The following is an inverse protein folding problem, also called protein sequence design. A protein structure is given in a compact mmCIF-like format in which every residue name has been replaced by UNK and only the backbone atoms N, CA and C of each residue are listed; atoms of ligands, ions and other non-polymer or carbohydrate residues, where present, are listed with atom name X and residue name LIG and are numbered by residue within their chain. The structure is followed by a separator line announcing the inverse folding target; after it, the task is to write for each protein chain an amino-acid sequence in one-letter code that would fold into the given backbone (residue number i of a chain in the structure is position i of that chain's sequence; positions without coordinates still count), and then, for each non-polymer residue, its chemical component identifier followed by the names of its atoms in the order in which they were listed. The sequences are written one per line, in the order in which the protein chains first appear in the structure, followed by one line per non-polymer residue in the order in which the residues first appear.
data_IF_021812925939
#
_entry.id   IF_021812925939
#
_cell.length_a   1.000
_cell.length_b   1.000
_cell.length_c   1.000
_cell.angle_alpha   90.00
_cell.angle_beta   90.00
_cell.angle_gamma   90.00
#
_symmetry.space_group_name_H-M   'P 1'
#
loop_
_entity.id
_entity.type
_entity.pdbx_description
1 polymer ?
#
# COMPACT_ATOMS: atom_id res chain seq x y z
N UNK A 1 3.19 2.54 5.34
CA UNK A 1 4.47 1.55 4.91
C UNK A 1 4.29 2.19 3.06
N UNK A 2 5.68 2.06 2.70
CA UNK A 2 5.62 1.68 0.97
C UNK A 2 5.08 0.96 0.44
N UNK A 3 4.48 0.98 -0.44
CA UNK A 3 3.84 -0.33 -1.34
C UNK A 3 4.53 -0.27 -2.78
N UNK A 4 5.54 -1.31 -2.63
CA UNK A 4 6.34 -1.70 -4.32
C UNK A 4 6.29 -2.75 -4.61
N UNK A 5 4.94 -2.70 -5.92
CA UNK A 5 4.55 -3.95 -6.11
C UNK A 5 6.17 -4.06 -7.36
N UNK A 6 6.55 -4.99 -7.17
CA UNK A 6 7.75 -5.38 -8.25
C UNK A 6 7.11 -6.88 -9.47
N UNK A 7 5.82 -7.34 -8.84
CA UNK A 7 5.79 -8.49 -9.68
C UNK A 7 3.40 -8.23 -9.92
N UNK A 8 3.10 -8.36 -11.07
CA UNK A 8 1.88 -8.34 -11.27
C UNK A 8 0.52 -8.64 -9.62
N UNK A 9 0.70 -9.82 -8.78
CA UNK A 9 0.02 -10.67 -8.21
C UNK A 9 0.62 -9.29 -6.75
N UNK A 10 1.02 -8.61 -7.31
CA UNK A 10 1.38 -7.34 -5.31
C UNK A 10 0.60 -6.35 -5.64
N UNK A 11 0.09 -6.44 -7.05
CA UNK A 11 -0.49 -4.58 -7.53
C UNK A 11 -1.71 -4.92 -6.82
N UNK A 12 -3.37 -6.05 -6.82
CA UNK A 12 -4.11 -5.37 -6.46
C UNK A 12 -3.34 -5.66 -4.68
N UNK A 13 -2.62 -6.01 -4.02
CA UNK A 13 -2.08 -6.08 -2.68
C UNK A 13 -1.91 -4.15 -2.48
N UNK A 14 -0.78 -3.77 -3.39
CA UNK A 14 -0.18 -2.39 -3.30
C UNK A 14 -1.88 -1.52 -3.71
N UNK A 15 -2.95 -2.06 -3.92
CA UNK A 15 -4.04 -1.06 -4.93
C UNK A 15 -4.91 -1.06 -2.96
N UNK A 16 -5.17 -2.07 -2.85
CA UNK A 16 -5.61 -2.20 -1.57
C UNK A 16 -4.73 -1.52 0.00
N UNK A 17 -4.09 -1.63 0.11
CA UNK A 17 -3.08 -0.76 0.82
C UNK A 17 -3.23 0.04 0.71
N UNK A 18 -3.36 1.03 -0.83
CA UNK A 18 -3.25 2.31 -0.55
C UNK A 18 -4.73 2.71 -0.99
N UNK A 19 -5.29 2.67 -1.12
CA UNK A 19 -6.68 2.90 -1.67
C UNK A 19 -8.15 2.65 -0.78
N UNK A 20 -8.29 1.41 -0.62
CA UNK A 20 -9.29 0.86 0.27
C UNK A 20 -8.98 0.95 1.62
N UNK A 21 -7.45 1.02 2.32
CA UNK A 21 -7.06 0.58 3.63
C UNK A 21 -6.32 1.71 4.41
N UNK A 22 -5.57 2.75 3.19
CA UNK A 22 -5.28 3.74 3.90
C UNK A 22 -4.10 3.79 4.73
N UNK A 23 -3.37 2.26 4.50
CA UNK A 23 -2.32 1.86 5.40
C UNK A 23 -1.03 2.43 4.69
N UNK A 24 -1.04 2.66 3.54
CA UNK A 24 0.18 3.16 2.32
C UNK A 24 0.56 3.74 1.89
N UNK A 25 1.32 4.24 1.38
CA UNK A 25 2.28 5.24 -0.38
C UNK A 25 2.40 4.32 -1.31
N UNK A 26 2.28 4.49 -2.27
CA UNK A 26 2.68 3.90 -3.53
C UNK A 26 3.37 5.20 -4.37
N UNK A 27 4.55 4.92 -5.19
CA UNK A 27 5.08 5.77 -6.13
C UNK A 27 4.13 5.98 -7.09
N UNK A 28 4.32 6.93 -8.20
CA UNK A 28 3.58 7.57 -8.46
C UNK A 28 3.10 6.38 -9.93
N UNK A 29 4.00 5.99 -10.46
CA UNK A 29 4.12 5.17 -11.40
C UNK A 29 4.62 3.81 -10.65
N UNK A 30 4.28 2.68 -11.45
CA UNK A 30 4.47 1.28 -10.93
C UNK A 30 6.19 0.71 -11.21
N UNK A 31 6.52 0.79 -10.20
CA UNK A 31 7.85 0.43 -10.58
C UNK A 31 8.57 -0.34 -11.29
N UNK A 32 7.71 -1.68 -11.89
CA UNK A 32 7.57 -1.93 -13.04
C UNK A 32 7.26 -1.47 -14.36
N UNK A 33 7.45 -0.23 -14.43
CA UNK A 33 6.98 0.38 -15.66
C UNK A 33 7.93 1.50 -15.96
N UNK A 34 8.50 2.37 -15.03
CA UNK A 34 9.24 3.71 -15.07
C UNK A 34 10.22 2.99 -13.52
N UNK A 35 11.58 3.67 -13.93
CA UNK A 35 12.88 4.18 -12.67
C UNK A 35 11.85 5.30 -11.88
N UNK A 36 11.39 4.31 -10.65
CA UNK A 36 11.37 5.94 -9.34
C UNK A 36 12.45 6.42 -8.95
N UNK A 37 12.38 7.71 -9.22
CA UNK A 37 13.59 9.29 -8.64
C UNK A 37 14.15 8.90 -7.28
N UNK A 38 15.33 8.75 -7.14
CA UNK A 38 15.82 9.06 -5.54
C UNK A 38 15.03 10.31 -4.75
N UNK A 39 14.46 11.19 -5.69
CA UNK A 39 13.31 12.75 -5.03
C UNK A 39 12.29 12.07 -4.59
N UNK A 40 11.86 11.40 -5.63
CA UNK A 40 10.23 10.50 -5.14
C UNK A 40 10.62 10.01 -3.99
N UNK A 41 11.46 9.05 -3.76
CA UNK A 41 11.59 7.98 -3.00
C UNK A 41 12.19 8.71 -1.68
N UNK A 42 12.37 9.78 -1.68
CA UNK A 42 12.38 11.05 -0.44
C UNK A 42 11.58 11.54 0.50
N UNK A 43 11.01 11.66 -0.62
CA UNK A 43 9.18 12.21 -0.48
C UNK A 43 8.56 11.52 0.34
N UNK A 44 8.47 10.55 -0.67
CA UNK A 44 7.76 8.87 0.35
C UNK A 44 7.99 8.78 1.50
N UNK A 45 9.45 9.11 1.97
CA UNK A 45 10.00 8.42 2.97
C UNK A 45 9.85 9.82 4.02
N UNK A 46 9.64 10.99 3.85
CA UNK A 46 9.55 12.17 4.64
C UNK A 46 7.98 11.79 5.13
N UNK A 47 6.70 12.02 3.38
CA UNK A 47 5.69 11.81 3.88
C UNK A 47 5.21 10.57 5.21
N UNK A 48 6.29 9.20 5.12
CA UNK A 48 5.67 8.55 5.96
C UNK A 48 6.02 8.69 7.76
N UNK A 49 7.47 9.45 7.49
CA UNK A 49 8.17 9.56 8.87
C UNK A 49 8.23 10.84 9.62
N UNK A 50 7.82 12.03 8.65
CA UNK A 50 7.93 13.36 9.17
C UNK A 50 6.33 13.85 9.50
N UNK A 51 5.77 13.94 8.32
CA UNK A 51 4.90 14.54 8.05
C UNK A 51 3.28 13.67 8.66
N UNK A 52 2.22 14.73 9.06
CA UNK A 52 1.31 14.21 9.54
C UNK A 52 0.65 12.80 9.44
N UNK A 53 0.54 12.90 7.72
CA UNK A 53 -0.06 11.87 7.28
C UNK A 53 0.36 10.54 7.60
N UNK A 54 1.74 10.60 7.92
CA UNK A 54 2.22 9.37 7.99
C UNK A 54 2.16 8.68 9.59
N UNK A 55 1.71 9.55 10.41
CA UNK A 55 0.88 9.00 11.51
C UNK A 55 -0.28 8.51 11.79
N UNK A 56 -1.17 8.94 10.97
CA UNK A 56 -2.65 8.67 10.60
C UNK A 56 -1.73 6.92 10.07
N UNK A 57 -1.36 7.08 8.91
CA UNK A 57 -0.82 5.80 8.12
C UNK A 57 -0.61 5.05 9.53
N UNK A 58 0.33 4.80 10.09
CA UNK A 58 0.91 3.85 11.33
C UNK A 58 -0.40 3.67 12.62
N UNK A 59 -1.58 4.80 12.67
CA UNK A 59 -2.27 4.18 13.51
C UNK A 59 -3.33 3.20 12.56
N UNK A 60 -3.40 3.60 11.21
CA UNK A 60 -4.61 2.56 10.74
C UNK A 60 -3.56 1.34 10.57
N UNK A 61 -2.46 1.03 10.08
CA UNK A 61 -1.34 -0.21 10.54
C UNK A 61 -1.77 -0.87 11.47
N UNK A 62 -1.45 0.14 12.48
CA UNK A 62 -1.60 -0.73 13.89
C UNK A 62 -3.16 -0.70 14.48
N UNK A 63 -4.39 -0.29 13.73
CA UNK A 63 -5.19 -0.95 14.38
C UNK A 63 -6.00 -2.46 13.58
N UNK A 64 -5.01 -2.42 12.40
CA UNK A 64 -5.34 -3.64 11.93
C UNK A 64 -4.39 -4.95 11.89
N UNK A 65 -3.33 -4.60 12.65
CA UNK A 65 -2.00 -5.87 13.24
C UNK A 65 -2.28 -7.05 12.83
N UNK A 66 -3.26 -7.23 13.05
CA UNK A 66 -4.10 -8.97 12.69
C UNK A 66 -3.35 -9.44 11.30
N UNK A 67 -2.09 -10.14 10.95
CA UNK A 67 -1.99 -10.37 9.66
C UNK A 67 -2.97 -11.16 8.88
N UNK A 68 -3.78 -12.05 9.73
CA UNK A 68 -4.97 -12.60 10.00
C UNK A 68 -6.18 -11.87 9.27
N UNK A 69 -6.72 -10.56 9.38
CA UNK A 69 -7.28 -10.09 9.36
C UNK A 69 -6.99 -9.06 7.81
N UNK A 70 -5.70 -8.18 7.29
CA UNK A 70 -5.66 -8.35 6.24
C UNK A 70 -5.46 -9.10 5.32
N UNK A 71 -5.09 -10.92 5.49
CA UNK A 71 -5.44 -11.53 4.39
C UNK A 71 -6.83 -11.98 4.21
N UNK A 72 -7.09 -12.23 5.40
CA UNK A 72 -9.18 -12.43 5.04
C UNK A 72 -9.55 -11.60 4.16
N UNK A 73 -9.36 -9.89 4.10
CA UNK A 73 -9.84 -9.04 3.35
C UNK A 73 -9.21 -8.94 1.81
N UNK A 74 -7.92 -9.70 2.07
CA UNK A 74 -7.33 -9.71 0.67
C UNK A 74 -8.36 -11.04 -0.07
N UNK A 75 -8.50 -11.95 0.92
CA UNK A 75 -8.85 -13.09 0.02
C UNK A 75 -10.83 -13.06 -0.36
N UNK A 76 -11.24 -12.31 0.94
CA UNK A 76 -12.92 -11.61 0.20
C UNK A 76 -12.47 -10.66 -0.98
N UNK A 77 -11.46 -9.74 -1.10
CA UNK A 77 -11.98 -8.80 -2.04
C UNK A 77 -11.74 -9.67 -3.34
N UNK A 78 -10.98 -10.52 -3.56
CA UNK A 78 -10.73 -11.68 -4.49
C UNK A 78 -11.74 -12.35 -5.47
N UNK A 79 -12.67 -12.87 -3.85
CA UNK A 79 -13.53 -13.50 -4.56
C UNK A 79 -14.44 -12.31 -4.98
N UNK A 80 -14.67 -11.17 -4.52
CA UNK A 80 -15.49 -10.41 -4.77
C UNK A 80 -15.60 -10.37 -6.31
N UNK A 81 -13.92 -9.71 -6.47
CA UNK A 81 -13.89 -9.46 -8.05
C UNK A 81 -13.49 -10.49 -9.29
N UNK A 82 -13.92 -12.30 -8.96
CA UNK A 82 -13.76 -13.01 -10.01
C UNK A 82 -15.32 -13.17 -10.06
N UNK A 83 -16.28 -13.16 -9.34
CA UNK A 83 -17.46 -13.82 -9.14
C UNK A 83 -18.33 -12.45 -9.91
N UNK A 84 -17.68 -11.71 -10.41
CA UNK A 84 -18.82 -10.63 -12.05
C UNK A 84 -18.16 -10.67 -12.78
#
# INVERSE_FOLDING_TARGET
MIAWPMYADERTNATLLVEELGMAVRPKVLPTKAVVLRKEIAEMIRKIMVDEEGTNIRKQAAELKCKRAVKALIKALKEKTLGG
#
